data_IF_361146312813
#
_entry.id   IF_361146312813
#
_cell.length_a   1.000
_cell.length_b   1.000
_cell.length_c   1.000
_cell.angle_alpha   90.00
_cell.angle_beta   90.00
_cell.angle_gamma   90.00
#
_symmetry.space_group_name_H-M   'P 1'
#
loop_
_entity.id
_entity.type
_entity.pdbx_description
1 polymer ?
#
# COMPACT_ATOMS: atom_id res chain seq x y z
N UNK A 1 -10.21 -20.18 -28.46
CA UNK A 1 -9.05 -19.51 -28.87
C UNK A 1 -7.37 -20.53 -28.51
N UNK A 2 -6.35 -19.85 -29.11
CA UNK A 2 -5.24 -20.51 -29.17
C UNK A 2 -4.56 -20.48 -27.82
N UNK A 3 -3.91 -21.15 -27.37
CA UNK A 3 -2.88 -21.24 -26.03
C UNK A 3 -1.72 -20.20 -26.43
N UNK A 4 -1.49 -20.62 -27.35
CA UNK A 4 -0.45 -18.64 -28.56
C UNK A 4 -0.77 -17.86 -28.07
N UNK A 5 -2.38 -17.20 -28.57
CA UNK A 5 -2.73 -15.94 -28.51
C UNK A 5 -3.03 -15.76 -27.09
N UNK A 6 -3.45 -16.84 -26.40
CA UNK A 6 -3.59 -15.96 -24.77
C UNK A 6 -1.91 -15.91 -24.38
N UNK A 7 -1.13 -16.77 -24.10
CA UNK A 7 0.33 -16.64 -23.51
C UNK A 7 0.41 -15.17 -24.36
N UNK A 8 0.76 -14.33 -25.91
CA UNK A 8 1.10 -13.75 -26.57
C UNK A 8 0.34 -12.24 -25.99
N UNK A 9 -1.35 -12.49 -25.88
CA UNK A 9 -1.91 -11.20 -24.92
C UNK A 9 -1.47 -11.14 -23.44
N UNK A 10 -1.13 -11.85 -22.76
CA UNK A 10 -0.31 -12.25 -21.29
C UNK A 10 0.80 -11.16 -21.16
N UNK A 11 1.57 -12.03 -22.28
CA UNK A 11 2.97 -10.71 -22.49
C UNK A 11 3.18 -9.52 -22.86
N UNK A 12 1.98 -9.02 -23.93
CA UNK A 12 1.61 -7.38 -24.14
C UNK A 12 0.69 -6.83 -22.87
N UNK A 13 0.41 -7.47 -22.30
CA UNK A 13 -0.72 -7.12 -20.77
C UNK A 13 0.58 -6.91 -19.73
N UNK A 14 1.81 -7.68 -19.59
CA UNK A 14 2.82 -7.19 -18.69
C UNK A 14 4.01 -6.64 -19.29
N UNK A 15 4.12 -6.24 -20.54
CA UNK A 15 5.51 -5.22 -20.79
C UNK A 15 4.33 -3.90 -20.68
N UNK A 16 3.35 -3.84 -20.75
CA UNK A 16 2.39 -2.08 -20.92
C UNK A 16 2.90 -1.75 -19.50
N UNK A 17 2.27 -2.37 -18.18
CA UNK A 17 2.16 -2.67 -17.08
C UNK A 17 3.68 -2.41 -16.47
N UNK A 18 4.66 -3.19 -16.54
CA UNK A 18 6.01 -2.44 -16.96
C UNK A 18 6.76 -1.42 -17.30
N UNK A 19 6.21 -0.96 -18.36
CA UNK A 19 6.56 0.02 -19.01
C UNK A 19 6.02 1.36 -18.00
N UNK A 20 4.57 0.76 -17.76
CA UNK A 20 3.82 2.22 -16.79
C UNK A 20 5.23 2.06 -15.32
N UNK A 21 5.61 1.11 -14.70
CA UNK A 21 6.04 1.16 -13.76
C UNK A 21 7.65 1.46 -13.96
N UNK A 22 8.34 1.65 -14.94
CA UNK A 22 9.59 1.79 -15.20
C UNK A 22 9.23 3.69 -15.47
N UNK A 23 8.23 4.26 -15.75
CA UNK A 23 8.42 5.47 -15.91
C UNK A 23 7.65 6.23 -14.32
N UNK A 24 7.08 5.41 -13.76
CA UNK A 24 6.82 6.10 -12.57
C UNK A 24 7.88 5.77 -11.61
N UNK A 25 9.04 4.59 -11.75
CA UNK A 25 9.95 4.80 -11.22
C UNK A 25 11.39 5.46 -11.46
N UNK A 26 11.15 6.02 -12.76
CA UNK A 26 12.45 7.47 -12.92
C UNK A 26 11.60 8.88 -12.16
N UNK A 27 10.28 8.73 -12.65
CA UNK A 27 9.97 9.60 -12.23
C UNK A 27 9.41 10.40 -10.64
N UNK A 28 9.07 9.40 -10.20
CA UNK A 28 8.89 9.06 -8.45
C UNK A 28 7.08 9.80 -8.60
N UNK A 29 6.68 9.34 -9.74
CA UNK A 29 5.27 10.01 -9.59
C UNK A 29 4.29 9.61 -10.11
N UNK A 30 3.01 9.87 -10.26
CA UNK A 30 2.07 8.97 -10.87
C UNK A 30 1.75 9.60 -12.18
N UNK A 31 1.99 11.06 -12.62
CA UNK A 31 1.46 11.68 -13.37
C UNK A 31 2.43 10.85 -15.30
N UNK A 32 1.15 10.47 -15.94
CA UNK A 32 1.68 9.76 -17.18
C UNK A 32 0.39 9.95 -17.58
N UNK A 33 1.13 9.95 -19.32
CA UNK A 33 -0.58 9.42 -20.61
C UNK A 33 -0.13 8.03 -20.62
N UNK A 34 -1.21 7.58 -21.27
CA UNK A 34 -1.30 6.49 -22.16
C UNK A 34 -0.29 6.26 -23.02
N UNK A 35 -0.59 7.52 -23.60
CA UNK A 35 0.86 7.82 -24.97
C UNK A 35 2.36 7.56 -24.53
N UNK A 36 2.77 7.98 -23.45
CA UNK A 36 3.57 8.17 -22.97
C UNK A 36 4.19 6.35 -22.47
N UNK A 37 3.22 5.85 -22.39
CA UNK A 37 3.22 4.22 -21.83
C UNK A 37 3.38 3.46 -23.00
N UNK A 38 2.72 3.24 -23.90
CA UNK A 38 2.80 2.93 -25.33
C UNK A 38 4.40 3.21 -26.53
N UNK A 39 5.08 4.40 -25.83
CA UNK A 39 6.10 4.50 -26.52
C UNK A 39 7.22 3.98 -25.54
N UNK A 40 7.06 3.38 -24.45
CA UNK A 40 7.85 3.32 -23.49
C UNK A 40 8.10 1.32 -23.61
N UNK A 41 6.72 1.18 -23.25
CA UNK A 41 6.39 -0.55 -24.34
C UNK A 41 6.30 -0.87 -25.75
N UNK A 42 7.05 -0.17 -26.22
CA UNK A 42 7.44 -0.23 -27.74
C UNK A 42 6.07 -1.01 -28.32
N UNK A 43 4.54 -0.20 -28.30
CA UNK A 43 3.68 -0.77 -29.01
C UNK A 43 2.61 0.51 -29.02
N UNK A 44 1.52 0.36 -29.85
CA UNK A 44 0.56 1.19 -30.44
C UNK A 44 -0.14 1.85 -29.47
N UNK A 45 -1.04 3.01 -29.01
CA UNK A 45 -1.51 3.38 -28.27
C UNK A 45 -2.75 2.35 -28.63
N UNK A 46 -3.29 2.26 -29.21
CA UNK A 46 -4.10 0.94 -29.81
C UNK A 46 -4.04 -0.04 -28.83
N UNK A 47 -2.94 -0.34 -29.03
CA UNK A 47 -2.68 -1.78 -28.07
C UNK A 47 -2.89 -2.05 -26.41
N UNK A 48 -2.55 -0.64 -26.36
CA UNK A 48 -2.68 -0.11 -24.62
C UNK A 48 -4.24 -0.43 -24.33
N UNK A 49 -4.90 0.39 -25.39
CA UNK A 49 -7.20 0.50 -25.34
C UNK A 49 -7.22 -0.82 -25.45
N UNK A 50 -6.54 -1.37 -25.67
CA UNK A 50 -7.32 -2.97 -25.94
C UNK A 50 -6.70 -3.72 -24.56
N UNK A 51 -5.86 -3.36 -24.14
CA UNK A 51 -5.67 -4.00 -22.55
C UNK A 51 -6.10 -3.39 -21.41
N UNK A 52 -6.01 -2.16 -21.35
CA UNK A 52 -6.77 -1.09 -20.53
C UNK A 52 -7.24 -0.65 -21.34
N UNK A 53 -8.85 -0.15 -20.66
CA UNK A 53 -10.07 0.97 -21.25
C UNK A 53 -9.19 1.88 -20.63
N UNK A 54 -9.56 2.47 -19.39
CA UNK A 54 -8.62 3.80 -19.36
C UNK A 54 -7.04 3.72 -18.16
N UNK A 55 -6.85 4.69 -17.64
CA UNK A 55 -5.79 5.16 -16.72
C UNK A 55 -6.01 4.07 -15.68
N UNK A 56 -7.50 4.16 -14.76
CA UNK A 56 -7.38 3.58 -13.79
C UNK A 56 -7.57 2.12 -13.79
N UNK A 57 -7.60 1.70 -14.96
CA UNK A 57 -7.67 0.36 -15.19
C UNK A 57 -6.16 -0.39 -15.28
N UNK A 58 -5.37 0.95 -15.70
CA UNK A 58 -3.61 0.16 -16.13
C UNK A 58 -3.15 0.79 -14.34
N UNK A 59 -3.82 1.83 -13.74
CA UNK A 59 -3.22 1.64 -12.09
C UNK A 59 -3.80 0.69 -11.41
N UNK A 60 -4.72 -0.04 -11.27
CA UNK A 60 -4.98 -0.79 -10.82
C UNK A 60 -4.18 -2.10 -10.85
N UNK A 61 -3.54 -2.74 -12.41
CA UNK A 61 -3.26 -3.64 -12.66
C UNK A 61 -1.30 -3.27 -12.24
N UNK A 62 -0.70 -1.94 -12.05
CA UNK A 62 0.26 -1.57 -11.19
C UNK A 62 0.05 -1.99 -9.97
N UNK A 63 -1.11 -1.76 -9.32
CA UNK A 63 -1.38 -1.65 -7.70
C UNK A 63 -1.21 -3.51 -7.42
N UNK A 64 -1.47 -4.24 -8.35
CA UNK A 64 -0.96 -5.54 -8.25
C UNK A 64 -0.01 -5.87 -8.54
N UNK A 65 0.80 -5.23 -9.15
CA UNK A 65 2.42 -5.39 -9.44
C UNK A 65 2.87 -5.43 -8.14
N UNK A 66 2.80 -3.55 -7.64
CA UNK A 66 3.65 -3.51 -6.50
C UNK A 66 3.28 -4.33 -5.16
N UNK A 67 2.02 -4.93 -5.32
CA UNK A 67 1.48 -6.24 -4.21
C UNK A 67 2.56 -7.06 -4.41
N UNK A 68 2.59 -7.79 -5.70
CA UNK A 68 3.72 -9.26 -6.43
C UNK A 68 4.75 -8.33 -5.72
N UNK A 69 5.33 -7.29 -5.77
CA UNK A 69 6.88 -7.24 -5.90
C UNK A 69 6.74 -7.06 -4.04
N UNK A 70 6.06 -6.30 -3.13
CA UNK A 70 6.14 -6.19 -2.26
C UNK A 70 6.64 -7.56 -1.25
N UNK A 71 5.39 -8.20 -2.39
CA UNK A 71 5.89 -10.11 -1.35
C UNK A 71 6.83 -10.43 -2.06
N UNK A 72 7.75 -10.66 -2.99
CA UNK A 72 8.72 -10.99 -3.78
C UNK A 72 9.96 -10.45 -2.99
N UNK A 73 10.20 -9.12 -2.61
CA UNK A 73 11.00 -8.02 -1.61
C UNK A 73 10.51 -8.54 -0.01
N UNK A 74 9.73 -9.11 0.52
CA UNK A 74 9.44 -9.64 1.97
C UNK A 74 8.78 -9.00 2.66
N UNK A 75 7.84 -7.84 1.94
CA UNK A 75 6.81 -7.52 2.85
C UNK A 75 5.63 -8.16 3.42
N UNK A 76 4.93 -7.61 4.27
CA UNK A 76 4.32 -8.61 5.37
C UNK A 76 2.83 -8.45 4.53
N UNK A 77 2.29 -9.59 4.35
CA UNK A 77 0.17 -9.46 4.08
C UNK A 77 -0.18 -9.65 5.27
N UNK A 78 -1.51 -8.93 5.52
CA UNK A 78 -2.26 -9.26 6.55
C UNK A 78 -2.43 -10.89 6.98
N UNK A 79 -1.95 -11.70 5.92
CA UNK A 79 -2.25 -13.35 6.36
C UNK A 79 -1.36 -13.70 7.44
N UNK A 80 -0.13 -12.57 7.10
CA UNK A 80 1.21 -13.65 8.31
C UNK A 80 1.43 -12.58 9.83
N UNK A 81 -0.49 -11.91 9.89
CA UNK A 81 -0.71 -11.26 11.37
C UNK A 81 -1.42 -11.75 12.16
N UNK A 82 -1.19 -12.86 13.28
CA UNK A 82 -1.86 -13.54 14.03
C UNK A 82 -1.97 -12.90 15.40
N UNK A 83 -0.85 -11.97 15.69
CA UNK A 83 -0.68 -11.37 16.77
C UNK A 83 0.11 -10.15 16.97
N UNK A 84 -0.11 -9.24 18.36
CA UNK A 84 1.22 -7.98 18.11
C UNK A 84 2.46 -8.22 17.71
N UNK A 85 2.93 -9.16 17.98
CA UNK A 85 4.40 -9.35 17.95
C UNK A 85 4.54 -9.53 16.55
N UNK A 86 3.75 -10.36 15.33
CA UNK A 86 3.71 -10.11 13.64
C UNK A 86 3.33 -8.87 13.56
N UNK A 87 2.39 -7.99 14.05
CA UNK A 87 1.61 -6.86 13.26
C UNK A 87 3.41 -6.17 13.35
N UNK A 88 3.39 -5.74 14.89
CA UNK A 88 5.24 -4.98 14.67
C UNK A 88 5.83 -5.41 13.58
N UNK A 89 6.38 -6.92 13.66
CA UNK A 89 6.98 -7.16 12.50
C UNK A 89 6.73 -6.37 11.18
N UNK A 90 5.49 -6.91 11.06
CA UNK A 90 4.87 -6.22 9.90
C UNK A 90 5.54 -4.86 9.26
N UNK A 91 5.41 -4.11 10.43
CA UNK A 91 6.02 -2.52 10.04
C UNK A 91 7.79 -3.01 9.62
N UNK A 92 8.16 -3.27 10.43
CA UNK A 92 10.02 -3.91 9.78
C UNK A 92 9.79 -4.06 8.17
N UNK A 93 9.20 -5.00 8.48
CA UNK A 93 9.28 -5.68 6.34
C UNK A 93 8.56 -4.79 5.63
N UNK A 94 7.22 -4.29 5.92
CA UNK A 94 7.09 -3.29 5.19
C UNK A 94 8.21 -1.71 5.01
N UNK A 95 8.54 -1.56 5.49
CA UNK A 95 9.53 -0.14 5.58
C UNK A 95 10.61 -0.76 4.74
N UNK A 96 11.49 -2.03 4.99
CA UNK A 96 12.29 -2.20 3.95
C UNK A 96 11.62 -2.56 3.00
N UNK A 97 10.60 -2.93 2.32
CA UNK A 97 10.08 -3.58 1.24
C UNK A 97 10.23 -2.32 0.29
N UNK A 98 9.66 -0.97 1.56
CA UNK A 98 9.25 0.35 0.40
C UNK A 98 10.59 1.09 0.25
N UNK A 99 11.41 0.92 1.17
CA UNK A 99 12.78 1.75 1.07
C UNK A 99 13.46 0.72 -0.22
N UNK A 100 12.97 -0.81 -0.32
CA UNK A 100 13.80 -1.73 -1.66
C UNK A 100 13.19 -0.79 -2.97
N UNK A 101 12.13 -0.86 -2.72
CA UNK A 101 11.24 -0.74 -3.36
C UNK A 101 11.04 0.91 -4.33
N UNK A 102 11.66 1.68 -3.64
CA UNK A 102 12.32 2.86 -4.08
C UNK A 102 11.26 4.14 -4.91
N UNK A 103 11.75 4.36 -6.03
CA UNK A 103 10.80 5.30 -6.63
C UNK A 103 9.15 4.77 -6.97
N UNK A 104 8.91 3.09 -7.48
CA UNK A 104 7.45 2.93 -7.22
C UNK A 104 6.63 3.10 -6.18
N UNK A 105 7.38 2.81 -4.86
CA UNK A 105 6.90 3.13 -3.82
C UNK A 105 6.38 4.68 -3.62
N UNK A 106 7.60 5.44 -3.89
CA UNK A 106 7.56 6.77 -3.76
C UNK A 106 5.97 7.65 -4.53
N UNK A 107 5.81 6.93 -5.78
CA UNK A 107 4.61 7.17 -6.52
C UNK A 107 3.83 7.16 -5.72
N UNK A 108 3.34 5.75 -5.47
CA UNK A 108 2.61 5.37 -4.55
C UNK A 108 1.96 6.10 -3.14
N UNK A 109 3.07 6.25 -2.57
CA UNK A 109 2.97 7.10 -1.44
C UNK A 109 2.05 8.29 -1.60
N UNK A 110 2.62 9.42 -2.93
CA UNK A 110 2.23 10.31 -3.30
C UNK A 110 0.82 10.88 -3.54
N UNK A 111 0.20 9.50 -4.23
CA UNK A 111 -1.00 9.28 -4.90
C UNK A 111 -2.02 10.02 -4.04
N UNK A 112 -2.69 11.40 -4.83
CA UNK A 112 -3.75 12.23 -4.30
C UNK A 112 -5.23 11.36 -3.67
N UNK A 113 -5.36 11.83 -2.57
CA UNK A 113 -6.70 11.19 -1.81
C UNK A 113 -8.10 11.45 -2.46
N UNK A 114 -8.35 11.87 -3.90
CA UNK A 114 -9.52 12.41 -4.28
C UNK A 114 -9.14 11.60 -6.08
N UNK A 115 -7.36 11.09 -6.12
CA UNK A 115 -7.88 9.99 -7.29
C UNK A 115 -8.00 9.12 -6.85
N UNK A 116 -8.95 8.65 -5.98
CA UNK A 116 -9.20 7.32 -5.51
C UNK A 116 -10.93 6.56 -6.51
N UNK A 117 -10.22 6.42 -7.44
CA UNK A 117 -10.79 5.51 -8.68
C UNK A 117 -10.54 4.07 -8.18
N UNK A 118 -8.98 3.23 -6.96
CA UNK A 118 -8.48 2.63 -6.63
C UNK A 118 -9.66 2.07 -5.29
N UNK A 119 -10.89 2.14 -5.24
CA UNK A 119 -11.57 2.78 -4.40
C UNK A 119 -11.92 1.26 -3.08
N UNK A 120 -12.81 0.28 -4.42
CA UNK A 120 -13.06 -0.93 -3.29
C UNK A 120 -11.84 -1.95 -2.95
N UNK A 121 -11.04 -2.11 -3.45
CA UNK A 121 -10.05 -2.62 -3.38
C UNK A 121 -9.14 -1.96 -2.12
N UNK A 122 -8.63 -1.07 -1.85
CA UNK A 122 -7.93 -0.05 -0.56
C UNK A 122 -9.13 0.46 0.22
N UNK A 123 -10.03 0.26 0.10
CA UNK A 123 -11.04 0.54 1.06
C UNK A 123 -11.29 -1.17 1.99
N UNK A 124 -11.52 -2.07 1.03
CA UNK A 124 -11.74 -3.21 1.60
C UNK A 124 -10.47 -3.81 2.34
N UNK A 125 -9.83 -3.31 1.77
CA UNK A 125 -7.77 -3.38 2.49
C UNK A 125 -7.84 -3.13 3.36
N UNK A 126 -8.56 -1.91 3.72
CA UNK A 126 -8.44 -0.72 5.23
C UNK A 126 -8.94 -1.77 6.09
N UNK A 127 -10.40 -1.90 5.98
CA UNK A 127 -11.37 -2.22 6.55
C UNK A 127 -10.88 -3.55 7.16
N UNK A 128 -10.71 -5.00 6.51
CA UNK A 128 -9.52 -6.23 6.44
C UNK A 128 -8.46 -5.65 7.63
N UNK A 129 -7.72 -4.82 7.35
CA UNK A 129 -6.43 -4.46 8.85
C UNK A 129 -7.04 -4.09 9.69
N UNK A 130 -8.01 -2.88 9.77
CA UNK A 130 -8.90 -2.45 10.92
C UNK A 130 -9.43 -3.73 11.65
N UNK A 131 -10.01 -4.19 10.96
CA UNK A 131 -10.83 -5.56 11.97
C UNK A 131 -9.64 -6.28 12.75
N UNK A 132 -8.89 -6.80 11.85
CA UNK A 132 -7.54 -7.38 12.20
C UNK A 132 -6.83 -6.58 13.49
N UNK A 133 -6.66 -5.66 13.65
CA UNK A 133 -5.98 -4.58 15.02
C UNK A 133 -7.42 -4.92 15.92
N UNK A 134 -8.49 -4.46 15.64
CA UNK A 134 -9.36 -4.90 16.35
C UNK A 134 -9.67 -6.41 17.16
N UNK A 135 -9.39 -7.00 16.05
CA UNK A 135 -9.58 -8.89 16.95
C UNK A 135 -8.33 -8.64 17.73
N UNK A 136 -7.05 -8.43 17.65
CA UNK A 136 -5.69 -8.22 18.44
C UNK A 136 -5.99 -7.60 20.02
N UNK A 137 -7.24 -6.79 20.02
CA UNK A 137 -7.09 -5.83 21.41
C UNK A 137 -8.91 -6.32 21.74
N UNK A 138 -8.57 -7.92 22.29
CA UNK A 138 -10.20 -8.32 22.72
C UNK A 138 -10.61 -7.56 24.06
N UNK A 139 -9.89 -7.37 24.97
CA UNK A 139 -9.74 -6.98 26.22
C UNK A 139 -10.34 -5.22 25.95
N UNK A 140 -10.25 -4.65 25.19
CA UNK A 140 -11.03 -2.77 24.55
C UNK A 140 -12.12 -3.29 24.09
N UNK A 141 -12.27 -2.38 24.60
CA UNK A 141 -14.08 -1.97 24.11
C UNK A 141 -14.21 -1.14 22.64
N UNK A 142 -14.83 -1.80 21.79
CA UNK A 142 -14.95 -2.07 20.36
C UNK A 142 -14.55 -0.76 19.79
N UNK A 143 -15.40 0.12 20.10
CA UNK A 143 -15.61 1.08 19.70
C UNK A 143 -14.30 2.07 19.25
N UNK A 144 -13.67 1.83 20.88
CA UNK A 144 -12.37 2.31 21.51
C UNK A 144 -11.65 1.68 20.47
N UNK A 145 -11.02 0.37 20.67
CA UNK A 145 -10.14 -0.74 20.08
C UNK A 145 -10.24 -0.24 18.16
N UNK A 146 -11.53 0.03 17.26
CA UNK A 146 -11.72 0.63 16.19
C UNK A 146 -11.26 2.00 16.51
N UNK A 147 -11.19 3.13 16.73
CA UNK A 147 -10.66 4.27 16.96
C UNK A 147 -8.80 4.19 16.41
N UNK A 148 -8.54 2.68 18.00
CA UNK A 148 -7.41 3.12 17.73
C UNK A 148 -6.59 2.23 16.53
N UNK A 149 -7.48 1.18 16.21
CA UNK A 149 -7.35 0.85 14.78
C UNK A 149 -6.58 1.63 13.83
N UNK A 150 -7.63 2.28 13.77
CA UNK A 150 -7.90 3.76 12.36
C UNK A 150 -6.12 4.30 12.33
N UNK A 151 -5.92 4.48 13.85
CA UNK A 151 -4.39 5.33 14.02
C UNK A 151 -3.40 4.12 13.56
N UNK A 152 -3.35 3.19 14.16
CA UNK A 152 -2.36 1.82 14.16
C UNK A 152 -2.48 1.65 12.34
N UNK A 153 -3.36 1.48 11.56
CA UNK A 153 -3.63 1.64 10.30
C UNK A 153 -2.95 2.60 9.32
N UNK A 154 -3.25 3.87 10.27
CA UNK A 154 -2.29 5.15 9.25
C UNK A 154 -0.66 4.67 9.56
N UNK A 155 -0.50 4.51 11.47
CA UNK A 155 1.16 4.55 10.64
C UNK A 155 1.77 3.24 10.60
N UNK A 156 1.03 1.96 9.73
CA UNK A 156 1.43 1.17 9.58
C UNK A 156 1.49 1.21 7.79
N UNK A 157 0.90 2.32 7.26
CA UNK A 157 0.87 2.89 6.09
C UNK A 157 1.93 3.01 5.64
N UNK A 158 2.40 3.09 4.51
CA UNK A 158 3.48 3.49 3.51
C UNK A 158 3.12 4.87 3.54
N UNK A 159 2.60 5.69 3.51
CA UNK A 159 2.66 7.20 3.53
C UNK A 159 3.05 7.65 4.47
N UNK A 160 3.38 6.69 5.87
CA UNK A 160 3.73 7.21 6.81
C UNK A 160 5.45 6.99 7.06
N UNK A 161 5.60 6.08 6.80
CA UNK A 161 7.05 5.53 6.41
C UNK A 161 7.30 7.31 5.32
N UNK A 162 6.69 6.74 4.47
CA UNK A 162 7.09 8.03 3.09
C UNK A 162 7.72 9.51 3.64
N UNK A 163 6.43 10.03 4.43
CA UNK A 163 7.06 11.50 5.51
C UNK A 163 7.94 11.39 6.30
N UNK A 164 8.05 10.30 6.98
CA UNK A 164 9.14 10.53 8.24
C UNK A 164 10.49 10.34 7.18
N UNK A 165 10.63 9.97 6.63
CA UNK A 165 11.96 9.41 5.54
C UNK A 165 12.25 10.57 4.55
N UNK A 166 11.16 11.08 3.74
CA UNK A 166 11.42 11.90 2.88
C UNK A 166 11.33 13.73 3.10
N UNK A 167 9.98 13.65 3.94
CA UNK A 167 10.24 15.42 4.27
C UNK A 167 10.80 15.36 5.92
N UNK A 168 10.78 14.53 6.68
CA UNK A 168 11.08 14.69 7.86
C UNK A 168 12.43 14.38 8.23
N UNK A 169 13.32 13.51 7.49
CA UNK A 169 14.80 13.48 7.02
C UNK A 169 15.12 11.90 7.92
N UNK A 170 14.24 11.42 8.47
CA UNK A 170 14.49 10.24 8.92
C UNK A 170 15.20 8.82 8.45
N UNK A 171 15.89 7.93 8.98
CA UNK A 171 16.30 6.67 7.93
C UNK A 171 15.39 5.68 8.14
N UNK A 172 14.91 4.80 7.07
CA UNK A 172 13.96 3.81 7.23
C UNK A 172 14.34 3.27 8.72
N UNK A 173 15.71 2.87 9.21
CA UNK A 173 15.88 2.65 10.66
C UNK A 173 14.60 2.87 11.63
N UNK A 174 15.54 4.53 11.59
CA UNK A 174 14.97 5.43 12.72
C UNK A 174 13.09 5.66 12.72
N UNK A 175 12.95 5.81 11.43
CA UNK A 175 11.38 5.81 11.30
C UNK A 175 10.37 4.27 11.70
N UNK A 176 11.34 3.18 11.57
CA UNK A 176 10.82 2.14 12.20
C UNK A 176 10.83 1.84 13.64
N UNK A 177 11.77 2.54 14.07
CA UNK A 177 11.81 2.30 15.37
C UNK A 177 10.82 3.29 16.31
N UNK A 178 10.19 4.12 15.80
CA UNK A 178 9.59 5.27 16.01
C UNK A 178 8.01 4.88 15.90
N UNK A 179 7.79 3.96 14.55
CA UNK A 179 6.38 3.64 14.68
C UNK A 179 6.12 2.57 15.45
N UNK A 180 7.61 1.66 15.22
CA UNK A 180 6.84 0.35 16.38
C UNK A 180 6.81 0.63 17.78
N UNK A 181 7.47 1.79 18.22
CA UNK A 181 7.36 2.38 19.70
C UNK A 181 5.70 2.36 19.62
N UNK A 182 5.78 3.65 18.51
CA UNK A 182 4.15 4.34 18.97
C UNK A 182 3.10 3.27 19.00
N UNK A 183 3.05 2.52 18.21
CA UNK A 183 2.40 1.54 17.94
C UNK A 183 1.64 0.42 19.64
N UNK A 184 3.39 -0.06 20.04
CA UNK A 184 3.31 -0.72 20.93
C UNK A 184 2.97 0.49 22.39
N UNK A 185 2.77 1.54 22.39
CA UNK A 185 2.50 2.52 23.26
C UNK A 185 1.10 2.81 23.53
N UNK A 186 0.78 2.84 21.59
CA UNK A 186 -1.20 3.12 22.05
C UNK A 186 -1.84 2.01 22.27
N UNK A 187 -1.04 0.58 22.08
CA UNK A 187 -1.73 -0.85 22.29
C UNK A 187 -1.24 -1.17 23.65
N UNK A 188 -0.38 -0.54 24.45
CA UNK A 188 -0.66 -0.99 26.20
C UNK A 188 -1.57 -0.07 27.14
N UNK A 189 -1.43 0.98 25.89
CA UNK A 189 -2.17 2.40 26.73
C UNK A 189 -3.93 1.95 26.47
N UNK A 190 -4.14 1.50 25.60
CA UNK A 190 -5.56 0.95 25.29
C UNK A 190 -5.99 0.10 26.60
N UNK A 191 -5.26 -1.35 26.40
CA UNK A 191 -5.46 -2.61 27.34
C UNK A 191 -5.57 -2.08 28.51
N UNK A 192 -4.74 -0.87 29.54
CA UNK A 192 -4.78 -0.43 30.63
C UNK A 192 -5.70 0.44 30.90
N UNK A 193 -6.65 0.39 29.87
CA UNK A 193 -7.90 1.77 30.02
C UNK A 193 -7.39 3.19 29.80
N UNK A 194 -6.29 3.35 29.22
CA UNK A 194 -5.91 4.61 28.85
C UNK A 194 -6.01 5.26 27.16
N UNK A 195 -7.27 4.26 26.65
CA UNK A 195 -7.71 4.97 25.62
C UNK A 195 -8.20 6.42 24.87
N UNK A 196 -8.53 6.25 23.67
CA UNK A 196 -9.47 7.97 23.34
C UNK A 196 -10.85 7.67 24.24
N UNK A 197 -10.96 9.35 24.72
CA UNK A 197 -12.84 8.95 25.05
C UNK A 197 -13.70 8.87 23.90
N UNK A 198 -14.89 8.31 24.32
CA UNK A 198 -15.82 7.82 23.01
C UNK A 198 -16.15 9.10 22.49
N UNK A 199 -15.82 9.18 21.00
CA UNK A 199 -16.86 10.27 20.86
C UNK A 199 -18.15 10.19 21.34
N UNK A 200 -18.80 11.98 21.39
CA UNK A 200 -20.14 12.04 21.79
C UNK A 200 -20.93 11.78 20.17
N UNK A 201 -21.97 11.12 20.53
CA UNK A 201 -22.94 11.28 19.36
C UNK A 201 -22.76 12.67 18.23
N UNK A 202 -22.52 12.65 17.05
CA UNK A 202 -22.61 14.47 16.98
C UNK A 202 -24.18 14.17 16.14
#
# INVERSE_FOLDING_TARGET
MSELRARQRAVARQTIVDACADLITERRHLDFSMKEVAERAGVSLRTVYNHFATREDLLDALGHLFDERMADVGGASSRDVSGRAELLDAVRRNHSAFEQLGGISEAFAQLPLADVGIDADRAARTERIVDLIVDLMPSVPADEAHDIALVLRHLLSHRSWFWLTHEYGLSTADATAIVTWAMETLIDAAEAGDGPVPREDA
#
